data_IF_946816580435
#
_entry.id   IF_946816580435
#
_cell.length_a   1.000
_cell.length_b   1.000
_cell.length_c   1.000
_cell.angle_alpha   90.00
_cell.angle_beta   90.00
_cell.angle_gamma   90.00
#
_symmetry.space_group_name_H-M   'P 1'
#
loop_
_entity.id
_entity.type
_entity.pdbx_description
1 polymer ?
#
# COMPACT_ATOMS: atom_id res chain seq x y z
N UNK A 1 -9.72 6.66 7.38
CA UNK A 1 -8.62 6.02 7.11
C UNK A 1 -7.22 6.17 7.41
N UNK A 2 -6.21 5.55 7.73
CA UNK A 2 -5.17 6.44 8.45
C UNK A 2 -4.00 6.22 7.04
N UNK A 3 -3.29 7.73 7.82
CA UNK A 3 -1.72 7.88 7.60
C UNK A 3 -1.08 7.75 7.86
N UNK A 4 0.41 6.38 7.86
CA UNK A 4 1.21 5.82 9.06
C UNK A 4 2.70 6.32 7.62
N UNK A 5 3.13 7.32 8.08
CA UNK A 5 4.64 8.00 7.43
C UNK A 5 5.82 7.68 8.74
N UNK A 6 7.05 7.23 8.09
CA UNK A 6 8.19 7.13 8.80
C UNK A 6 8.90 8.34 8.53
N UNK A 7 7.91 9.73 7.93
CA UNK A 7 8.39 10.91 7.60
C UNK A 7 8.26 11.52 9.22
N UNK A 8 8.45 12.90 9.73
CA UNK A 8 8.34 13.88 10.51
C UNK A 8 6.50 14.17 10.37
N UNK A 9 6.58 14.65 11.66
CA UNK A 9 4.61 15.02 12.07
C UNK A 9 4.47 16.29 11.26
N UNK A 10 4.93 17.01 11.09
CA UNK A 10 4.89 18.56 10.57
C UNK A 10 4.63 18.26 9.32
N UNK A 11 5.53 17.81 8.69
CA UNK A 11 5.75 16.87 7.17
C UNK A 11 4.44 16.42 6.77
N UNK A 12 3.90 15.25 7.57
CA UNK A 12 3.07 14.53 7.41
C UNK A 12 1.35 15.25 7.44
N UNK A 13 1.45 16.22 8.66
CA UNK A 13 0.35 16.84 8.91
C UNK A 13 -0.18 18.16 7.35
N UNK A 14 0.79 19.01 6.90
CA UNK A 14 0.72 19.48 5.55
C UNK A 14 0.14 18.73 4.41
N UNK A 15 1.34 17.14 4.55
CA UNK A 15 0.50 16.28 3.34
C UNK A 15 -0.78 16.14 3.89
N UNK A 16 -1.56 15.84 4.56
CA UNK A 16 -2.47 15.66 5.08
C UNK A 16 -3.46 17.13 4.61
N UNK A 17 -3.33 18.33 4.80
CA UNK A 17 -3.62 19.27 4.58
C UNK A 17 -3.69 19.27 2.67
N UNK A 18 -3.18 19.01 2.13
CA UNK A 18 -3.08 19.02 0.84
C UNK A 18 -3.69 17.69 -0.05
N UNK A 19 -3.85 16.61 0.49
CA UNK A 19 -4.78 15.31 -0.17
C UNK A 19 -6.05 15.22 0.75
N UNK A 20 -6.51 16.22 2.18
CA UNK A 20 -7.94 16.10 2.35
C UNK A 20 -8.24 17.53 3.19
N UNK A 21 -8.12 18.42 2.41
CA UNK A 21 -8.77 19.95 2.79
C UNK A 21 -9.48 20.08 4.04
N UNK A 22 -10.85 19.14 3.34
CA UNK A 22 -11.90 19.50 4.32
C UNK A 22 -12.10 18.23 5.26
N UNK A 23 -10.83 17.50 5.57
CA UNK A 23 -10.77 16.39 6.77
C UNK A 23 -11.38 15.87 6.76
N UNK A 24 -11.98 15.20 5.61
CA UNK A 24 -13.52 13.85 5.55
C UNK A 24 -12.57 12.57 5.59
N UNK A 25 -11.77 12.44 5.50
CA UNK A 25 -10.77 10.91 5.58
C UNK A 25 -9.97 10.61 6.31
N UNK A 26 -9.22 11.22 6.61
CA UNK A 26 -8.06 11.26 7.84
C UNK A 26 -8.65 11.81 9.24
N UNK A 27 -8.99 12.79 8.98
CA UNK A 27 -9.24 13.11 9.95
C UNK A 27 -7.95 13.37 11.19
N UNK A 28 -7.87 12.89 12.47
CA UNK A 28 -7.29 12.79 13.19
C UNK A 28 -5.80 11.45 13.58
N UNK A 29 -6.40 10.90 12.31
CA UNK A 29 -5.67 9.43 12.17
C UNK A 29 -4.47 9.84 11.34
N UNK A 30 -3.14 10.27 11.66
CA UNK A 30 -2.09 10.95 11.68
C UNK A 30 -0.62 10.52 12.43
N UNK A 31 -0.19 9.15 12.23
CA UNK A 31 0.84 8.74 12.23
C UNK A 31 1.97 8.86 12.26
N UNK A 32 2.75 9.90 12.35
CA UNK A 32 4.18 10.03 12.08
C UNK A 32 5.32 8.96 12.83
N UNK A 33 6.88 9.28 12.36
CA UNK A 33 7.78 8.57 12.84
C UNK A 33 8.13 8.73 14.25
N UNK A 34 7.15 9.88 14.92
CA UNK A 34 7.60 10.38 16.51
C UNK A 34 6.79 9.44 17.06
N UNK A 35 5.40 8.94 16.27
CA UNK A 35 4.43 8.23 17.21
C UNK A 35 5.29 6.55 17.16
N UNK A 36 6.05 6.18 16.25
CA UNK A 36 6.15 4.56 15.68
C UNK A 36 6.85 4.58 17.43
N UNK A 37 6.75 3.38 17.88
CA UNK A 37 7.20 2.51 19.20
C UNK A 37 8.37 1.79 18.98
N UNK A 38 8.67 1.36 17.73
CA UNK A 38 9.89 0.82 17.35
C UNK A 38 10.67 1.63 16.37
N UNK A 39 12.06 1.68 16.57
CA UNK A 39 12.84 2.49 15.75
C UNK A 39 13.33 1.77 14.10
N UNK A 40 12.69 2.66 13.09
CA UNK A 40 12.67 1.68 11.68
C UNK A 40 11.95 0.83 11.41
N UNK A 41 10.80 0.17 12.08
CA UNK A 41 10.02 -0.58 11.77
C UNK A 41 8.03 0.84 12.09
N UNK A 42 7.19 -0.21 11.65
CA UNK A 42 5.68 0.11 11.91
C UNK A 42 5.26 -0.84 12.57
N UNK A 43 3.97 -0.78 12.85
CA UNK A 43 3.61 -1.57 13.78
C UNK A 43 2.01 -0.97 14.02
N UNK A 44 0.65 -2.26 14.34
CA UNK A 44 -0.49 -2.15 14.25
C UNK A 44 -0.75 -1.78 15.48
N UNK A 45 0.45 -1.63 16.65
CA UNK A 45 -0.39 -1.20 18.21
C UNK A 45 -0.80 0.14 18.60
N UNK A 46 -0.49 1.16 17.22
CA UNK A 46 -0.91 2.65 17.31
C UNK A 46 -1.72 2.69 16.58
N UNK A 47 -2.40 1.47 16.02
CA UNK A 47 -4.00 1.61 15.22
C UNK A 47 -5.18 1.28 16.01
N UNK A 48 -5.85 2.00 15.88
CA UNK A 48 -7.49 1.21 17.08
C UNK A 48 -7.85 0.86 15.85
N UNK A 49 -8.05 -0.69 16.45
CA UNK A 49 -8.89 -1.54 15.51
C UNK A 49 -8.15 -3.56 15.64
N UNK A 50 -8.79 -4.24 15.14
CA UNK A 50 -8.52 -5.72 15.41
C UNK A 50 -7.76 -5.85 14.57
N UNK A 51 -6.13 -6.65 14.40
CA UNK A 51 -5.70 -6.92 13.36
C UNK A 51 -6.31 -7.79 12.23
N UNK A 52 -7.13 -8.67 12.36
CA UNK A 52 -8.19 -8.93 11.45
C UNK A 52 -8.69 -8.37 10.49
N UNK A 53 -9.09 -6.58 11.11
CA UNK A 53 -9.53 -6.35 9.97
C UNK A 53 -9.00 -4.87 9.45
N UNK A 54 -7.41 -5.18 9.76
CA UNK A 54 -6.86 -3.98 9.44
C UNK A 54 -6.05 -4.41 7.77
N UNK A 55 -5.89 -3.28 6.96
CA UNK A 55 -5.07 -3.74 5.88
C UNK A 55 -4.13 -2.42 6.11
N UNK A 56 -2.66 -2.98 4.94
CA UNK A 56 -1.75 -1.95 4.82
C UNK A 56 -1.44 -1.99 3.71
N UNK A 57 -1.58 -0.64 2.59
CA UNK A 57 -0.81 -0.51 1.58
C UNK A 57 0.43 0.63 1.96
N UNK A 58 1.18 -0.27 1.10
CA UNK A 58 2.88 0.23 1.93
C UNK A 58 3.94 -0.28 0.49
N UNK A 59 4.79 0.84 0.26
CA UNK A 59 5.91 0.13 -0.47
C UNK A 59 6.98 -0.68 0.10
N UNK A 60 7.38 0.05 1.09
CA UNK A 60 8.45 -1.00 1.78
C UNK A 60 7.88 -2.33 3.16
N UNK A 61 8.17 -3.22 2.77
CA UNK A 61 8.36 -4.38 2.97
C UNK A 61 8.65 -4.88 4.40
N UNK A 62 10.26 -4.29 4.61
CA UNK A 62 11.12 -4.41 5.67
C UNK A 62 10.85 -3.42 7.22
N UNK A 63 9.33 -2.54 6.92
CA UNK A 63 9.33 -1.47 7.94
C UNK A 63 8.27 -2.43 8.67
N UNK A 64 7.47 -3.51 8.15
CA UNK A 64 6.36 -4.29 8.48
C UNK A 64 6.46 -5.64 8.99
N UNK A 65 7.37 -5.75 9.48
CA UNK A 65 8.05 -6.99 10.13
C UNK A 65 7.14 -8.27 10.93
N UNK A 66 6.25 -7.65 11.76
CA UNK A 66 5.73 -7.91 12.68
C UNK A 66 4.13 -8.45 11.57
N UNK A 67 4.04 -7.51 10.63
CA UNK A 67 2.37 -7.73 9.92
C UNK A 67 2.01 -7.76 8.65
N UNK A 68 3.63 -8.25 8.19
CA UNK A 68 3.71 -8.79 6.52
C UNK A 68 2.12 -9.65 5.64
N UNK A 69 1.28 -10.07 6.58
CA UNK A 69 0.54 -10.98 6.07
C UNK A 69 -0.81 -9.76 5.85
N UNK A 70 -0.76 -8.34 6.67
CA UNK A 70 -2.18 -7.42 6.58
C UNK A 70 -1.62 -6.63 5.38
N UNK A 71 0.43 -6.67 5.01
CA UNK A 71 0.48 -5.54 3.71
C UNK A 71 0.16 -5.86 2.30
N UNK A 72 -0.34 -5.25 1.73
CA UNK A 72 -0.46 -5.24 0.16
C UNK A 72 0.41 -4.12 -0.47
N UNK A 73 1.34 -4.90 -0.45
CA UNK A 73 3.12 -4.18 -1.42
C UNK A 73 2.58 -3.64 -2.71
N UNK A 74 3.02 -2.41 -2.32
CA UNK A 74 2.51 -1.22 -4.12
C UNK A 74 3.98 -1.27 -4.49
N UNK A 75 3.97 -0.88 -5.74
CA UNK A 75 5.15 -0.49 -6.55
C UNK A 75 5.49 0.74 -6.17
N UNK A 76 6.91 1.12 -5.88
CA UNK A 76 7.27 2.81 -5.10
C UNK A 76 6.93 3.55 -6.73
N UNK A 77 6.09 4.54 -6.33
CA UNK A 77 6.08 5.97 -7.38
C UNK A 77 7.16 6.55 -7.36
N UNK A 78 7.41 7.09 -8.18
CA UNK A 78 8.63 7.39 -8.71
C UNK A 78 8.16 8.25 -10.16
N UNK A 79 8.11 9.51 -9.47
CA UNK A 79 7.57 10.71 -10.41
C UNK A 79 8.93 11.82 -10.61
N UNK A 80 9.54 12.02 -9.86
CA UNK A 80 10.84 12.68 -10.04
C UNK A 80 12.25 11.70 -10.09
N UNK A 81 13.06 12.49 -11.32
CA UNK A 81 14.38 11.56 -11.38
C UNK A 81 14.90 11.94 -10.50
N UNK A 82 15.28 12.52 -9.02
CA UNK A 82 15.63 12.69 -8.52
C UNK A 82 15.49 11.04 -7.40
N UNK A 83 14.36 10.87 -7.42
CA UNK A 83 14.49 9.78 -6.59
C UNK A 83 14.76 8.10 -7.26
N UNK A 84 14.82 7.75 -8.25
CA UNK A 84 15.20 6.72 -8.90
C UNK A 84 17.11 6.45 -9.00
N UNK A 85 17.84 7.93 -9.18
CA UNK A 85 19.04 7.90 -8.65
C UNK A 85 19.57 7.59 -6.85
N UNK A 86 18.64 8.04 -6.16
CA UNK A 86 18.66 7.52 -4.78
C UNK A 86 18.47 6.27 -4.17
N UNK A 87 17.61 5.83 -5.07
CA UNK A 87 17.13 4.41 -4.97
C UNK A 87 17.86 2.94 -5.74
N UNK A 88 18.93 3.72 -6.70
CA UNK A 88 19.50 3.37 -7.66
C UNK A 88 19.11 1.98 -8.55
N UNK A 89 17.96 2.53 -8.72
CA UNK A 89 17.28 2.25 -10.31
C UNK A 89 17.76 2.84 -11.80
N UNK A 90 17.94 2.38 -12.60
CA UNK A 90 18.55 2.34 -13.60
C UNK A 90 17.14 3.04 -14.74
N UNK A 91 15.90 3.01 -14.49
CA UNK A 91 14.57 3.80 -14.89
C UNK A 91 14.61 5.44 -14.93
N UNK A 92 13.69 5.16 -16.07
CA UNK A 92 13.27 7.13 -16.32
C UNK A 92 12.35 6.99 -15.12
N UNK A 93 12.04 8.04 -14.25
CA UNK A 93 11.48 8.75 -13.64
C UNK A 93 10.23 9.22 -14.52
N UNK A 94 8.86 8.52 -14.50
CA UNK A 94 7.41 9.25 -14.72
C UNK A 94 7.67 10.81 -15.15
N UNK A 95 8.14 11.67 -14.63
CA UNK A 95 8.29 12.70 -15.19
C UNK A 95 9.26 13.29 -16.21
N UNK A 96 10.31 12.14 -16.68
CA UNK A 96 11.56 11.97 -17.68
C UNK A 96 10.29 11.28 -19.11
N UNK A 97 9.39 10.24 -18.90
CA UNK A 97 8.33 9.45 -19.48
C UNK A 97 7.49 10.33 -19.71
N UNK A 98 6.93 11.47 -19.00
CA UNK A 98 5.96 12.57 -19.72
C UNK A 98 4.91 11.31 -19.02
N UNK A 99 4.92 10.74 -18.34
CA UNK A 99 3.52 9.90 -17.89
C UNK A 99 2.77 9.96 -16.45
N UNK A 100 2.05 9.93 -16.02
CA UNK A 100 1.76 9.65 -14.57
C UNK A 100 0.80 8.82 -14.34
N UNK A 101 0.45 8.32 -13.02
CA UNK A 101 -0.86 7.84 -12.59
C UNK A 101 -2.11 7.72 -13.48
N UNK A 102 -3.05 6.35 -14.07
CA UNK A 102 -3.68 6.75 -14.52
C UNK A 102 -4.94 6.28 -13.82
N UNK A 103 -6.36 6.92 -14.40
CA UNK A 103 -7.67 6.92 -13.31
C UNK A 103 -8.01 5.24 -13.74
N UNK A 104 -7.63 4.49 -14.95
CA UNK A 104 -8.35 3.39 -15.40
C UNK A 104 -7.40 2.51 -15.83
N UNK A 105 -6.13 2.41 -15.52
CA UNK A 105 -5.76 1.07 -15.60
C UNK A 105 -3.91 1.52 -14.33
N UNK A 106 -4.03 2.33 -13.91
CA UNK A 106 -3.05 2.87 -12.77
C UNK A 106 -2.94 1.86 -11.54
N UNK A 107 -1.70 1.96 -10.72
CA UNK A 107 -1.25 1.20 -9.56
C UNK A 107 -2.62 1.23 -8.76
N UNK A 108 -2.92 2.38 -8.27
CA UNK A 108 -3.96 2.74 -7.56
C UNK A 108 -5.08 2.18 -8.04
N UNK A 109 -5.68 2.96 -9.05
CA UNK A 109 -7.01 1.82 -9.67
C UNK A 109 -7.35 0.29 -9.93
N UNK A 110 -6.15 -0.51 -9.87
CA UNK A 110 -5.94 -1.67 -9.57
C UNK A 110 -5.92 -2.09 -8.03
N UNK A 111 -5.59 -1.39 -7.32
CA UNK A 111 -5.41 -1.31 -5.75
C UNK A 111 -6.60 -1.28 -5.47
N UNK A 112 -7.19 -0.02 -5.93
CA UNK A 112 -9.01 0.05 -5.52
C UNK A 112 -10.01 -1.13 -5.91
N UNK A 113 -9.92 -1.64 -7.26
CA UNK A 113 -10.72 -2.89 -7.03
C UNK A 113 -10.18 -3.97 -6.13
N UNK A 114 -8.93 -4.37 -6.03
CA UNK A 114 -8.50 -5.52 -4.74
C UNK A 114 -9.48 -5.49 -3.94
N UNK A 115 -9.32 -3.69 -3.01
CA UNK A 115 -9.43 -3.18 -1.74
C UNK A 115 -10.94 -3.50 -1.79
N UNK A 116 -12.03 -3.16 -3.14
CA UNK A 116 -13.62 -3.55 -3.22
C UNK A 116 -13.66 -4.83 -2.94
N UNK A 117 -12.84 -5.74 -3.58
CA UNK A 117 -13.24 -7.02 -3.76
C UNK A 117 -12.94 -7.29 -2.02
N UNK A 118 -11.93 -6.93 -1.58
CA UNK A 118 -12.08 -7.89 -0.11
C UNK A 118 -12.80 -7.29 1.13
N UNK A 119 -13.21 -6.16 0.50
CA UNK A 119 -14.50 -5.33 1.40
C UNK A 119 -15.48 -5.96 1.40
N UNK A 120 -15.77 -6.36 -0.13
CA UNK A 120 -17.23 -6.92 -0.18
C UNK A 120 -16.93 -8.50 0.41
N UNK A 121 -16.13 -9.46 0.37
CA UNK A 121 -15.84 -10.49 1.12
C UNK A 121 -16.12 -10.70 2.63
N UNK A 122 -15.60 -9.54 2.84
CA UNK A 122 -15.13 -9.64 4.39
C UNK A 122 -16.24 -9.12 5.00
N UNK A 123 -17.52 -8.15 4.17
CA UNK A 123 -18.23 -8.00 5.16
C UNK A 123 -19.59 -8.90 4.23
N UNK A 124 -19.36 -9.77 3.49
CA UNK A 124 -20.90 -11.17 2.78
C UNK A 124 -21.76 -11.18 3.89
N UNK A 125 -22.69 -10.78 3.78
CA UNK A 125 -23.82 -11.47 4.70
C UNK A 125 -24.12 -12.71 4.61
N UNK A 126 -23.80 -13.36 3.62
CA UNK A 126 -23.83 -14.94 3.78
C UNK A 126 -22.84 -15.38 4.63
N UNK A 127 -22.03 -15.33 4.73
CA UNK A 127 -20.70 -15.86 5.60
C UNK A 127 -21.35 -16.02 7.17
N UNK A 128 -22.51 -14.92 7.63
CA UNK A 128 -23.09 -14.25 8.83
C UNK A 128 -22.75 -13.50 9.50
N UNK A 129 -23.28 -13.01 10.39
CA UNK A 129 -22.86 -11.71 11.34
C UNK A 129 -22.04 -11.68 12.14
N UNK A 130 -21.10 -12.30 12.48
CA UNK A 130 -19.97 -12.53 13.51
C UNK A 130 -18.74 -12.40 12.61
N UNK A 131 -18.77 -10.94 12.51
CA UNK A 131 -17.49 -9.96 11.83
C UNK A 131 -16.50 -10.28 12.71
N UNK A 132 -16.07 -11.17 14.24
CA UNK A 132 -15.52 -11.23 15.12
C UNK A 132 -14.79 -12.19 14.68
N UNK A 133 -15.12 -13.16 13.78
CA UNK A 133 -14.37 -14.66 13.13
C UNK A 133 -13.68 -14.06 11.93
N UNK A 134 -14.01 -13.32 11.53
CA UNK A 134 -13.87 -12.97 10.23
C UNK A 134 -12.17 -11.65 10.54
N UNK A 135 -11.00 -12.56 9.03
CA UNK A 135 -9.59 -12.09 8.40
C UNK A 135 -9.24 -11.36 7.13
N UNK A 136 -9.01 -10.71 7.48
CA UNK A 136 -8.80 -9.75 6.29
C UNK A 136 -7.34 -10.51 5.82
N UNK A 137 -6.66 -10.99 6.35
CA UNK A 137 -5.36 -11.76 6.03
C UNK A 137 -6.22 -13.40 5.23
N UNK A 138 -7.05 -13.83 5.59
CA UNK A 138 -7.55 -14.91 4.91
C UNK A 138 -8.34 -14.89 3.30
N UNK A 139 -8.94 -13.74 3.64
CA UNK A 139 -9.73 -13.50 2.44
C UNK A 139 -8.29 -12.50 1.41
N UNK A 140 -7.74 -11.48 1.63
CA UNK A 140 -6.59 -11.06 0.76
C UNK A 140 -5.90 -12.45 0.18
N UNK A 141 -5.33 -13.82 0.74
CA UNK A 141 -5.12 -14.60 0.10
C UNK A 141 -5.13 -15.30 -1.74
N UNK A 142 -6.69 -14.95 -1.46
CA UNK A 142 -7.36 -15.49 -2.96
C UNK A 142 -7.24 -14.41 -3.86
N UNK A 143 -7.17 -13.03 -3.73
CA UNK A 143 -6.55 -11.93 -4.17
C UNK A 143 -4.94 -11.46 -4.58
N UNK A 144 -4.16 -12.99 -3.99
CA UNK A 144 -2.81 -12.90 -4.17
C UNK A 144 -2.33 -14.09 -4.76
N UNK A 145 -3.20 -15.35 -5.08
CA UNK A 145 -2.58 -16.10 -5.42
C UNK A 145 -2.74 -15.57 -7.13
N UNK A 146 -1.77 -16.39 -8.02
CA UNK A 146 -0.97 -16.30 -9.32
C UNK A 146 -2.37 -16.19 -10.04
N UNK A 147 -3.16 -17.55 -10.08
CA UNK A 147 -4.20 -18.07 -10.53
C UNK A 147 -5.57 -17.08 -10.76
N UNK A 148 -5.37 -15.91 -10.03
CA UNK A 148 -6.50 -14.84 -9.86
C UNK A 148 -5.74 -13.45 -9.65
N UNK A 149 -4.61 -13.00 -9.72
CA UNK A 149 -4.24 -11.77 -10.13
C UNK A 149 -3.86 -11.38 -11.40
N UNK A 150 -4.73 -10.59 -11.67
CA UNK A 150 -4.15 -9.21 -12.69
C UNK A 150 -2.74 -8.56 -12.39
N UNK A 151 -3.06 -8.20 -11.33
CA UNK A 151 -1.23 -7.81 -10.31
C UNK A 151 -0.22 -8.10 -10.93
N UNK A 152 0.24 -9.64 -11.13
CA UNK A 152 1.24 -10.08 -11.62
C UNK A 152 1.76 -9.99 -13.17
N UNK A 153 -0.01 -10.06 -13.69
CA UNK A 153 0.77 -10.20 -15.35
C UNK A 153 0.25 -8.71 -16.12
N UNK A 154 -0.36 -7.54 -15.59
CA UNK A 154 -0.05 -6.40 -15.93
C UNK A 154 0.95 -5.18 -15.45
N UNK A 155 1.44 -5.49 -14.50
CA UNK A 155 2.36 -4.83 -13.44
C UNK A 155 3.64 -4.88 -14.32
N UNK A 156 3.84 -5.97 -14.49
CA UNK A 156 5.62 -6.37 -15.18
C UNK A 156 5.52 -6.79 -16.70
N UNK A 157 3.99 -6.31 -17.48
CA UNK A 157 4.31 -6.55 -18.92
C UNK A 157 4.64 -5.42 -19.52
N UNK A 158 3.93 -4.41 -19.21
CA UNK A 158 4.39 -3.31 -19.97
C UNK A 158 5.16 -1.56 -19.64
N UNK A 159 5.76 -2.08 -18.47
CA UNK A 159 6.64 -1.05 -18.31
C UNK A 159 8.19 -1.52 -19.00
N UNK A 160 8.28 -2.58 -19.52
CA UNK A 160 9.58 -2.71 -20.59
C UNK A 160 10.67 -3.06 -19.84
N UNK A 161 10.16 -3.60 -18.14
CA UNK A 161 11.56 -3.69 -17.21
C UNK A 161 11.63 -5.26 -17.36
N UNK A 162 12.79 -5.63 -18.63
CA UNK A 162 13.66 -6.73 -18.04
C UNK A 162 14.54 -6.21 -16.98
N UNK A 163 14.16 -6.34 -16.13
CA UNK A 163 15.20 -6.63 -14.29
C UNK A 163 15.20 -8.28 -14.80
N UNK A 164 16.34 -7.97 -15.15
CA UNK A 164 17.35 -8.84 -15.19
C UNK A 164 17.97 -9.36 -13.88
N UNK A 165 18.11 -10.65 -13.37
CA UNK A 165 18.95 -11.39 -12.22
C UNK A 165 18.02 -10.85 -11.35
N UNK A 166 17.30 -12.19 -11.07
CA UNK A 166 16.81 -13.27 -9.97
C UNK A 166 18.02 -14.12 -9.97
N UNK A 167 19.00 -13.60 -9.94
CA UNK A 167 20.25 -14.85 -9.60
C UNK A 167 21.77 -14.29 -9.40
N UNK A 168 21.87 -14.42 -7.81
CA UNK A 168 22.76 -14.57 -7.63
C UNK A 168 23.50 -14.04 -6.24
N UNK A 169 23.38 -14.83 -5.27
CA UNK A 169 23.93 -14.47 -3.68
C UNK A 169 23.24 -14.08 -2.81
#
# INVERSE_FOLDING_TARGET
MYIYTTGERAYAMEMAKLLDPENVHFNSKVIAQGDCTQRHQKGLDVVLGHESAVLILDDTEPVWVKHKDNLILMERYNFFASSCRQFGFNCKSLSELKSDESEADGALATVLEVLKQIHGMFFDQKLGDNLVDRDVRQVKRFYMIPAFTPLRRHVFSELGLRCSNLSTL
#
